data_IF_398596281688
#
_entry.id   IF_398596281688
#
_cell.length_a   1.000
_cell.length_b   1.000
_cell.length_c   1.000
_cell.angle_alpha   90.00
_cell.angle_beta   90.00
_cell.angle_gamma   90.00
#
_symmetry.space_group_name_H-M   'P 1'
#
loop_
_entity.id
_entity.type
_entity.pdbx_description
1 polymer ?
#
# COMPACT_ATOMS: atom_id res chain seq x y z
N UNK A 1 -11.21 17.31 -1.44
CA UNK A 1 -12.44 16.32 -1.28
C UNK A 1 -12.24 15.17 -1.81
N UNK A 2 -11.64 14.19 -1.14
CA UNK A 2 -10.69 12.54 -1.32
C UNK A 2 -11.53 11.87 0.13
N UNK A 3 -12.25 11.93 0.79
CA UNK A 3 -12.79 11.81 1.38
C UNK A 3 -13.66 10.36 1.56
N UNK A 4 -14.46 9.91 0.00
CA UNK A 4 -15.49 9.41 -0.19
C UNK A 4 -15.41 8.07 -0.82
N UNK A 5 -14.03 7.72 -1.65
CA UNK A 5 -13.47 6.90 -2.72
C UNK A 5 -12.81 5.96 -1.61
N UNK A 6 -12.16 5.83 -0.81
CA UNK A 6 -11.23 5.22 -0.20
C UNK A 6 -12.03 4.00 0.71
N UNK A 7 -12.99 4.09 1.44
CA UNK A 7 -13.31 2.89 2.42
C UNK A 7 -13.65 1.39 1.88
N UNK A 8 -14.66 1.86 0.54
CA UNK A 8 -15.07 0.50 0.15
C UNK A 8 -13.90 -0.11 -0.73
N UNK A 9 -12.53 0.81 -1.12
CA UNK A 9 -11.56 0.43 -1.70
C UNK A 9 -10.53 -0.23 -0.52
N UNK A 10 -10.36 0.22 0.68
CA UNK A 10 -9.95 -0.32 1.82
C UNK A 10 -10.52 -1.65 2.43
N UNK A 11 -11.68 -1.67 2.20
CA UNK A 11 -12.75 -2.90 2.87
C UNK A 11 -12.04 -3.98 1.61
N UNK A 12 -12.47 -3.76 0.33
CA UNK A 12 -11.39 -5.15 -0.43
C UNK A 12 -10.18 -4.83 -0.63
N UNK A 13 -9.26 -4.57 -0.35
CA UNK A 13 -7.97 -4.28 0.25
C UNK A 13 -7.83 -4.75 1.51
N UNK A 14 -8.74 -4.47 2.44
CA UNK A 14 -8.22 -5.60 3.80
C UNK A 14 -8.69 -7.29 3.77
N UNK A 15 -9.48 -7.41 3.11
CA UNK A 15 -10.06 -8.74 2.55
C UNK A 15 -8.88 -9.22 1.45
N UNK A 16 -8.14 -8.62 1.02
CA UNK A 16 -7.07 -9.24 0.00
C UNK A 16 -6.00 -9.22 1.15
N UNK A 17 -5.71 -7.99 2.22
CA UNK A 17 -4.54 -8.49 3.55
C UNK A 17 -4.82 -10.06 4.28
N UNK A 18 -6.24 -10.79 4.23
CA UNK A 18 -7.09 -11.69 5.32
C UNK A 18 -6.72 -12.56 3.88
N UNK A 19 -6.53 -12.83 2.50
CA UNK A 19 -6.09 -13.65 1.82
C UNK A 19 -4.64 -14.75 2.06
N UNK A 20 -4.85 -15.83 2.14
CA UNK A 20 -4.09 -17.15 2.19
C UNK A 20 -2.37 -16.49 1.27
N UNK A 21 -1.51 -16.16 1.96
CA UNK A 21 -0.75 -15.98 0.97
C UNK A 21 0.08 -16.88 0.00
N UNK A 22 -0.39 -16.11 -1.39
CA UNK A 22 -0.42 -17.28 -2.77
C UNK A 22 1.23 -18.01 -2.76
N UNK A 23 1.64 -18.76 -2.70
CA UNK A 23 2.70 -19.85 -3.42
C UNK A 23 3.18 -19.28 -4.11
N UNK A 24 2.72 -19.09 -5.46
CA UNK A 24 3.30 -18.60 -6.72
C UNK A 24 3.92 -17.28 -6.60
N UNK A 25 5.42 -17.21 -7.09
CA UNK A 25 5.87 -15.92 -6.95
C UNK A 25 5.60 -14.80 -8.06
N UNK A 26 5.03 -15.03 -8.94
CA UNK A 26 3.95 -14.01 -10.05
C UNK A 26 2.74 -13.39 -8.86
N UNK A 27 2.05 -14.37 -8.67
CA UNK A 27 0.67 -13.91 -7.87
C UNK A 27 1.10 -13.08 -6.41
N UNK A 28 2.63 -13.18 -5.99
CA UNK A 28 2.58 -12.71 -4.82
C UNK A 28 3.12 -11.23 -4.76
N UNK A 29 3.70 -11.10 -5.90
CA UNK A 29 4.23 -9.65 -6.38
C UNK A 29 2.82 -8.58 -6.63
N UNK A 30 1.89 -9.27 -7.02
CA UNK A 30 0.48 -8.62 -7.44
C UNK A 30 -0.11 -8.82 -5.72
N UNK A 31 -0.08 -9.43 -4.69
CA UNK A 31 -0.54 -9.53 -3.08
C UNK A 31 -0.11 -8.19 -2.94
N UNK A 32 1.37 -8.22 -3.01
CA UNK A 32 2.17 -7.30 -2.23
C UNK A 32 1.98 -5.73 -2.48
N UNK A 33 1.80 -5.51 -4.01
CA UNK A 33 1.16 -3.97 -4.79
C UNK A 33 -0.13 -3.94 -3.71
N UNK A 34 -0.59 -4.79 -3.89
CA UNK A 34 -2.34 -4.34 -2.95
C UNK A 34 -2.06 -4.05 -1.52
N UNK A 35 -0.93 -4.85 -1.16
CA UNK A 35 -0.74 -3.94 0.48
C UNK A 35 -0.12 -3.12 -0.28
N UNK A 36 0.37 -2.40 -0.66
CA UNK A 36 1.10 -1.47 -0.68
C UNK A 36 -0.37 0.07 -1.15
N UNK A 37 -1.04 -0.60 -1.52
CA UNK A 37 -2.12 0.30 -2.37
C UNK A 37 -3.10 0.57 -0.52
N UNK A 38 -3.30 -0.60 0.46
CA UNK A 38 -3.57 -0.48 1.45
C UNK A 38 -3.02 0.68 2.29
N UNK A 39 -1.56 0.42 1.95
CA UNK A 39 -0.89 1.17 3.45
C UNK A 39 -0.89 2.53 3.13
N UNK A 40 -1.10 2.67 1.74
CA UNK A 40 -1.01 4.49 1.18
C UNK A 40 -2.66 4.96 1.45
N UNK A 41 -3.76 4.14 1.27
CA UNK A 41 -5.22 4.22 1.60
C UNK A 41 -5.08 4.62 3.36
N UNK A 42 -4.70 3.27 3.92
CA UNK A 42 -4.33 3.65 5.81
C UNK A 42 -3.73 4.77 6.16
N UNK A 43 -2.81 5.14 5.69
CA UNK A 43 -1.55 6.64 6.03
C UNK A 43 -2.56 8.23 5.64
N UNK A 44 -3.65 7.81 4.60
CA UNK A 44 -4.45 8.70 4.27
C UNK A 44 -5.83 9.10 4.96
N UNK A 45 -5.63 8.09 5.75
CA UNK A 45 -6.80 8.01 6.98
C UNK A 45 -6.70 8.36 8.28
N UNK A 46 -5.20 8.42 8.34
CA UNK A 46 -4.35 8.50 9.61
C UNK A 46 -4.04 7.32 10.80
N UNK A 47 -4.03 6.24 9.70
CA UNK A 47 -3.74 5.23 10.44
C UNK A 47 -2.40 4.26 9.87
N UNK A 48 -1.63 5.36 10.48
CA UNK A 48 -0.24 5.03 9.71
C UNK A 48 0.72 4.01 10.34
N UNK A 49 0.56 3.67 11.85
CA UNK A 49 0.75 2.12 12.23
C UNK A 49 0.54 1.21 11.48
N UNK A 50 -0.80 0.96 10.71
CA UNK A 50 -1.00 -0.25 10.22
C UNK A 50 -0.49 -0.13 8.74
N UNK A 51 -0.02 1.15 8.12
CA UNK A 51 0.50 1.54 6.66
C UNK A 51 1.18 0.76 7.02
N UNK A 52 2.61 1.09 8.54
CA UNK A 52 3.74 0.93 8.50
C UNK A 52 3.64 -0.70 8.78
N UNK A 53 2.98 -1.49 9.57
CA UNK A 53 2.73 -3.11 9.59
C UNK A 53 3.10 -3.46 8.05
N UNK A 54 2.09 -3.02 7.10
CA UNK A 54 1.58 -3.55 6.07
C UNK A 54 2.93 -3.25 5.01
N UNK A 55 3.49 -2.63 5.01
CA UNK A 55 4.83 -2.28 4.68
C UNK A 55 6.02 -2.85 4.55
N UNK A 56 6.09 -3.04 6.13
CA UNK A 56 7.33 -4.06 6.69
C UNK A 56 6.77 -5.66 5.69
N UNK A 57 5.70 -5.94 5.67
CA UNK A 57 5.66 -7.53 5.11
C UNK A 57 5.91 -6.70 3.81
N UNK A 58 5.29 -6.49 3.15
CA UNK A 58 6.22 -6.01 1.64
C UNK A 58 7.32 -5.44 1.47
N UNK A 59 8.29 -5.30 2.69
CA UNK A 59 9.48 -4.94 2.25
C UNK A 59 10.47 -6.05 2.90
N UNK A 60 9.44 -6.84 4.04
CA UNK A 60 10.24 -8.49 3.71
C UNK A 60 10.12 -9.23 2.79
N UNK A 61 9.10 -9.04 1.98
CA UNK A 61 9.67 -10.03 0.40
C UNK A 61 10.39 -9.06 -1.06
N UNK A 62 10.48 -7.93 -0.47
CA UNK A 62 11.12 -7.12 -1.71
C UNK A 62 11.91 -5.61 -1.52
N UNK A 63 12.54 -5.75 -0.53
CA UNK A 63 12.70 -4.05 0.48
C UNK A 63 13.76 -3.27 -0.76
N UNK A 64 13.76 -3.75 -2.03
CA UNK A 64 14.87 -2.85 -2.62
C UNK A 64 13.21 -1.84 -3.73
N UNK A 65 11.82 -2.39 -3.88
CA UNK A 65 10.29 -2.15 -4.24
C UNK A 65 9.91 -1.26 -2.99
N UNK A 66 9.63 -2.17 -1.51
CA UNK A 66 9.09 -1.39 -0.92
C UNK A 66 9.71 -0.71 0.17
N UNK A 67 11.01 -0.82 0.56
CA UNK A 67 11.95 -0.40 1.69
C UNK A 67 11.89 1.77 1.20
N UNK A 68 11.47 1.91 0.32
CA UNK A 68 11.87 3.56 0.39
C UNK A 68 10.14 3.87 0.60
N UNK A 69 9.07 3.18 0.39
CA UNK A 69 7.88 3.26 0.36
C UNK A 69 7.82 2.90 2.58
N UNK A 70 8.24 1.97 2.80
CA UNK A 70 8.24 2.10 4.60
C UNK A 70 9.03 3.08 5.00
N UNK A 71 10.03 4.18 4.58
CA UNK A 71 10.85 5.11 4.91
C UNK A 71 10.10 6.02 4.91
N UNK A 72 9.17 6.37 4.01
CA UNK A 72 8.64 7.56 3.87
C UNK A 72 7.30 7.31 4.62
N UNK A 73 6.81 6.15 5.26
CA UNK A 73 5.67 6.30 5.94
C UNK A 73 6.21 6.29 7.18
N UNK A 74 7.55 5.91 8.03
CA UNK A 74 7.85 6.21 8.73
C UNK A 74 8.51 7.28 9.33
N UNK A 75 9.08 8.15 8.04
CA UNK A 75 9.19 9.35 8.21
C UNK A 75 8.05 10.63 8.04
N UNK A 76 7.07 9.96 8.16
CA UNK A 76 5.57 10.93 7.98
C UNK A 76 5.61 11.81 6.62
N UNK A 77 6.10 11.32 5.46
CA UNK A 77 6.45 11.97 4.45
C UNK A 77 4.54 12.39 3.98
N UNK A 78 4.55 13.24 3.75
CA UNK A 78 2.76 13.96 3.51
C UNK A 78 2.46 12.81 1.84
N UNK A 79 4.07 12.85 0.68
CA UNK A 79 4.24 12.41 -0.30
C UNK A 79 3.69 10.79 -0.75
N UNK A 80 4.23 10.28 0.75
CA UNK A 80 3.55 8.99 0.10
C UNK A 80 2.09 8.76 -0.46
N UNK A 81 1.32 8.98 -0.37
CA UNK A 81 -0.40 9.20 -0.99
C UNK A 81 -0.22 9.96 -2.66
N UNK A 82 0.65 11.02 -2.35
CA UNK A 82 0.64 11.10 -3.85
C UNK A 82 1.46 10.66 -5.25
N UNK A 83 2.51 9.96 -5.08
CA UNK A 83 3.54 9.14 -5.58
C UNK A 83 3.02 8.10 -6.61
N UNK A 84 2.00 7.41 -5.45
CA UNK A 84 1.01 5.82 -5.95
C UNK A 84 0.03 6.19 -7.19
N UNK A 85 -0.61 7.77 -6.57
CA UNK A 85 -1.89 8.41 -7.68
C UNK A 85 -1.13 8.94 -8.93
N UNK A 86 0.03 9.27 -9.33
CA UNK A 86 0.65 10.09 -9.78
C UNK A 86 0.94 8.83 -11.08
N UNK A 87 1.43 7.54 -10.89
CA UNK A 87 1.59 6.66 -11.64
C UNK A 87 0.76 5.93 -11.90
N UNK A 88 -0.94 6.43 -11.54
CA UNK A 88 -2.39 6.05 -12.53
C UNK A 88 -2.63 6.93 -13.66
N UNK A 89 -2.05 8.31 -13.30
CA UNK A 89 -2.43 9.46 -14.53
C UNK A 89 -1.03 9.78 -15.25
N UNK A 90 -1.21 8.62 -16.28
CA UNK A 90 -0.05 9.03 -17.34
C UNK A 90 -0.72 8.30 -18.49
N UNK A 91 -1.50 8.48 -18.69
CA UNK A 91 -2.32 8.24 -20.20
C UNK A 91 -3.50 9.67 -20.51
N UNK A 92 -2.73 9.99 -21.56
CA UNK A 92 -3.26 11.49 -22.18
C UNK A 92 -2.83 11.45 -23.36
#
# INVERSE_FOLDING_TARGET
MRQGRNEEGMAHLERLASLEEPMDPMTKAHYYDGLLVLSSALFGAGRKAEAAEHLRRAAAYDPDRYGEFLEQCENDKDDFVSDLVSSRRTDS
#
